data_IF_839775137117
#
_entry.id   IF_839775137117
#
_cell.length_a   1.000
_cell.length_b   1.000
_cell.length_c   1.000
_cell.angle_alpha   90.00
_cell.angle_beta   90.00
_cell.angle_gamma   90.00
#
_symmetry.space_group_name_H-M   'P 1'
#
loop_
_entity.id
_entity.type
_entity.pdbx_description
1 polymer ?
#
# COMPACT_ATOMS: atom_id res chain seq x y z
N UNK A 1 -23.07 -3.75 13.41
CA UNK A 1 -23.32 -5.29 12.92
C UNK A 1 -22.19 -5.63 12.23
N UNK A 2 -21.52 -6.55 12.30
CA UNK A 2 -20.64 -7.45 11.96
C UNK A 2 -20.64 -8.24 10.90
N UNK A 3 -19.76 -7.23 9.29
CA UNK A 3 -20.13 -7.89 8.14
C UNK A 3 -18.77 -8.97 7.79
N UNK A 4 -18.51 -9.78 8.56
CA UNK A 4 -17.34 -10.81 8.83
C UNK A 4 -17.78 -12.11 7.93
N UNK A 5 -18.75 -12.39 7.27
CA UNK A 5 -18.88 -13.47 5.95
C UNK A 5 -18.82 -12.93 4.92
N UNK A 6 -18.75 -11.98 4.25
CA UNK A 6 -18.46 -11.02 3.32
C UNK A 6 -17.14 -10.79 2.86
N UNK A 7 -15.99 -9.86 4.11
CA UNK A 7 -14.92 -9.67 3.77
C UNK A 7 -14.15 -11.10 4.17
N UNK A 8 -14.12 -12.07 5.12
CA UNK A 8 -12.86 -12.98 4.58
C UNK A 8 -13.12 -13.74 3.39
N UNK A 9 -14.47 -13.50 2.71
CA UNK A 9 -13.96 -14.35 1.41
C UNK A 9 -13.55 -13.55 0.17
N UNK A 10 -13.57 -11.90 0.48
CA UNK A 10 -12.71 -11.16 -0.37
C UNK A 10 -11.25 -10.76 -0.05
N UNK A 11 -10.06 -11.75 -0.53
CA UNK A 11 -8.74 -11.70 -0.67
C UNK A 11 -8.64 -10.91 -1.22
N UNK A 12 -9.31 -10.30 -2.48
CA UNK A 12 -8.16 -9.69 -2.99
C UNK A 12 -8.44 -8.02 -2.45
N UNK A 13 -9.73 -7.54 -1.86
CA UNK A 13 -9.85 -6.65 -1.28
C UNK A 13 -8.36 -6.45 0.36
N UNK A 14 -8.62 -7.31 0.83
CA UNK A 14 -7.63 -8.17 1.56
C UNK A 14 -5.82 -7.88 0.87
N UNK A 15 -5.56 -8.07 0.18
CA UNK A 15 -3.93 -7.98 -0.46
C UNK A 15 -3.96 -6.51 -0.74
N UNK A 16 -5.01 -6.08 -1.53
CA UNK A 16 -4.95 -4.50 -1.13
C UNK A 16 -4.74 -3.68 -0.29
N UNK A 17 -5.03 -4.05 1.02
CA UNK A 17 -5.12 -3.41 2.35
C UNK A 17 -3.23 -3.55 2.92
N UNK A 18 -2.82 -5.49 2.05
CA UNK A 18 -1.43 -5.49 2.53
C UNK A 18 -0.49 -5.21 2.21
N UNK A 19 -0.71 -4.60 0.74
CA UNK A 19 0.06 -3.67 0.01
C UNK A 19 0.58 -2.14 0.36
N UNK A 20 -1.40 -1.80 0.38
CA UNK A 20 -1.01 -0.26 0.79
C UNK A 20 -0.67 0.02 2.67
N UNK A 21 -1.11 -1.07 3.20
CA UNK A 21 0.15 -0.99 4.43
C UNK A 21 1.45 -0.77 4.28
N UNK A 22 2.12 -1.21 2.95
CA UNK A 22 3.30 -0.88 2.92
C UNK A 22 3.98 0.20 2.70
N UNK A 23 2.96 1.16 1.91
CA UNK A 23 3.40 2.01 1.31
C UNK A 23 2.98 3.37 3.07
N UNK A 24 1.76 2.84 3.21
CA UNK A 24 1.06 4.21 4.08
C UNK A 24 0.34 3.41 5.65
N UNK A 25 -0.02 4.60 6.41
CA UNK A 25 -0.66 3.80 7.29
C UNK A 25 -2.10 3.50 6.93
N UNK A 26 -2.94 2.52 7.33
CA UNK A 26 -3.99 2.02 7.28
C UNK A 26 -5.06 2.93 8.39
N UNK A 27 -6.01 3.51 8.05
CA UNK A 27 -7.21 3.87 8.83
C UNK A 27 -7.61 2.51 9.77
N UNK A 28 -8.04 2.69 11.27
CA UNK A 28 -8.00 2.10 11.98
C UNK A 28 -9.05 0.83 11.66
N UNK A 29 -10.38 1.41 11.01
CA UNK A 29 -11.52 0.58 10.95
C UNK A 29 -10.80 -0.34 9.75
N UNK A 30 -9.89 -0.30 8.64
CA UNK A 30 -9.32 -0.83 7.79
C UNK A 30 -8.11 -1.84 8.32
N UNK A 31 -7.68 -1.55 9.39
CA UNK A 31 -6.52 -2.33 10.17
C UNK A 31 -7.24 -3.26 10.93
N UNK A 32 -8.28 -2.47 11.75
CA UNK A 32 -9.53 -4.12 12.24
C UNK A 32 -9.65 -5.26 11.73
N UNK A 33 -10.33 -4.59 10.36
CA UNK A 33 -11.04 -5.75 8.97
C UNK A 33 -9.55 -6.53 8.73
N UNK A 34 -8.51 -6.03 8.01
CA UNK A 34 -7.83 -6.65 7.71
C UNK A 34 -6.87 -7.44 8.65
N UNK A 35 -6.55 -7.22 9.87
CA UNK A 35 -6.67 -8.29 11.19
C UNK A 35 -7.35 -9.33 11.41
N UNK A 36 -8.75 -9.04 11.51
CA UNK A 36 -9.80 -10.45 11.41
C UNK A 36 -9.48 -11.64 10.26
N UNK A 37 -9.62 -10.85 8.57
CA UNK A 37 -9.04 -11.59 7.70
C UNK A 37 -8.05 -12.32 7.80
N UNK A 38 -7.10 -11.79 8.12
CA UNK A 38 -5.58 -13.15 8.58
C UNK A 38 -5.84 -13.62 9.14
N UNK A 39 -6.20 -13.52 10.48
CA UNK A 39 -6.80 -14.56 10.98
C UNK A 39 -7.79 -15.72 10.86
N UNK A 40 -8.27 -15.53 9.99
CA UNK A 40 -9.67 -16.40 9.14
C UNK A 40 -8.67 -16.91 8.11
N UNK A 41 -8.45 -16.59 7.18
CA UNK A 41 -7.46 -16.84 6.00
C UNK A 41 -5.95 -16.91 6.13
N UNK A 42 -5.91 -18.43 6.03
CA UNK A 42 -4.39 -18.70 5.95
C UNK A 42 -3.68 -18.37 4.00
N UNK A 43 -4.32 -18.64 3.24
CA UNK A 43 -3.67 -17.83 2.06
C UNK A 43 -3.16 -16.15 2.46
N UNK A 44 -3.97 -15.49 2.50
CA UNK A 44 -3.72 -14.20 2.85
C UNK A 44 -2.54 -13.89 4.07
N UNK A 45 -2.60 -14.48 4.93
CA UNK A 45 -1.98 -14.58 6.18
C UNK A 45 -0.23 -14.97 5.47
N UNK A 46 0.07 -15.90 4.34
CA UNK A 46 0.91 -16.35 3.22
C UNK A 46 1.39 -15.44 2.82
N UNK A 47 0.15 -14.82 2.19
CA UNK A 47 0.95 -14.06 0.99
C UNK A 47 1.52 -12.54 1.83
N UNK A 48 0.82 -12.50 3.13
CA UNK A 48 1.60 -11.21 4.14
C UNK A 48 3.16 -11.73 3.89
N UNK A 49 2.98 -12.49 4.84
CA UNK A 49 4.45 -13.38 5.17
C UNK A 49 5.45 -13.25 4.00
N UNK A 50 5.33 -13.39 2.35
CA UNK A 50 5.67 -13.05 1.57
C UNK A 50 6.17 -11.55 1.12
N UNK A 51 5.23 -11.28 0.89
CA UNK A 51 5.14 -9.71 0.66
C UNK A 51 6.33 -8.42 1.85
N UNK A 52 6.28 -9.16 2.83
CA UNK A 52 6.76 -8.53 3.67
C UNK A 52 7.98 -9.42 3.41
N UNK A 53 8.64 -10.58 3.33
CA UNK A 53 9.72 -10.74 3.03
C UNK A 53 10.37 -10.25 1.78
N UNK A 54 9.66 -10.10 0.96
CA UNK A 54 9.97 -9.60 -0.55
C UNK A 54 10.85 -7.98 -0.18
N UNK A 55 9.99 -7.19 0.24
CA UNK A 55 9.99 -5.88 0.86
C UNK A 55 11.65 -6.10 1.66
N UNK A 56 11.84 -6.57 2.38
CA UNK A 56 12.46 -6.58 2.92
C UNK A 56 13.93 -6.70 2.65
N UNK A 57 13.81 -8.02 1.69
CA UNK A 57 14.73 -8.23 0.96
C UNK A 57 15.29 -7.12 -0.53
N UNK A 58 14.30 -6.46 -1.22
CA UNK A 58 14.20 -5.15 -2.08
C UNK A 58 15.03 -4.31 -1.25
N UNK A 59 14.77 -4.03 -0.28
CA UNK A 59 15.52 -2.66 0.96
C UNK A 59 17.17 -3.48 1.09
N UNK A 60 17.27 -4.59 1.55
CA UNK A 60 18.37 -4.85 1.60
C UNK A 60 19.49 -5.05 0.22
N UNK A 61 18.85 -4.74 -1.02
CA UNK A 61 19.74 -5.03 -2.14
C UNK A 61 19.74 -3.55 -2.69
N UNK A 62 18.61 -2.20 -2.19
CA UNK A 62 18.86 -1.15 -2.71
C UNK A 62 19.65 -0.36 -2.23
N UNK A 63 20.95 -0.09 -3.02
CA UNK A 63 21.89 0.73 -2.65
C UNK A 63 21.29 2.87 -2.40
N UNK A 64 22.47 2.92 -2.23
CA UNK A 64 22.11 4.45 -1.75
C UNK A 64 21.34 5.06 -2.77
N UNK A 65 20.34 5.96 -1.98
CA UNK A 65 19.51 6.53 -3.48
C UNK A 65 20.33 7.31 -3.97
N UNK A 66 20.37 6.95 -5.47
CA UNK A 66 21.30 7.90 -6.75
C UNK A 66 20.48 9.72 -6.34
N UNK A 67 21.66 10.47 -6.20
CA UNK A 67 20.99 11.84 -6.13
C UNK A 67 20.43 12.01 -7.57
N UNK A 68 18.92 12.54 -7.24
CA UNK A 68 18.26 13.05 -8.23
C UNK A 68 18.24 14.37 -8.84
N UNK A 69 18.49 14.37 -10.68
CA UNK A 69 18.95 15.61 -10.82
C UNK A 69 17.97 16.54 -10.46
N UNK A 70 18.71 18.20 -10.33
CA UNK A 70 17.34 18.96 -10.00
C UNK A 70 16.14 19.45 -11.07
N UNK A 71 16.77 19.58 -12.35
CA UNK A 71 16.02 19.63 -13.77
C UNK A 71 14.48 18.40 -13.26
N UNK A 72 15.18 16.96 -13.06
CA UNK A 72 13.94 16.62 -13.16
C UNK A 72 13.13 16.55 -11.90
N UNK A 73 13.78 17.17 -10.80
CA UNK A 73 12.63 17.08 -9.61
C UNK A 73 12.20 18.60 -9.76
N UNK A 74 12.49 19.37 -10.66
CA UNK A 74 11.58 20.86 -11.17
C UNK A 74 10.80 20.11 -11.79
N UNK A 75 10.91 19.61 -12.63
CA UNK A 75 9.75 19.13 -13.72
C UNK A 75 8.87 18.30 -13.12
N UNK A 76 9.22 17.62 -12.14
CA UNK A 76 8.41 16.93 -11.16
C UNK A 76 7.39 17.26 -10.65
N UNK A 77 7.44 18.58 -9.79
CA UNK A 77 6.96 19.78 -8.99
C UNK A 77 6.04 20.15 -9.59
N UNK A 78 6.45 20.94 -10.78
CA UNK A 78 5.24 21.19 -12.07
C UNK A 78 4.20 20.20 -11.94
N UNK A 79 4.33 19.12 -12.38
CA UNK A 79 3.62 18.23 -12.75
C UNK A 79 2.23 17.67 -11.73
N UNK A 80 3.17 17.57 -10.73
CA UNK A 80 2.08 17.54 -9.65
C UNK A 80 1.09 18.96 -9.35
N UNK A 81 1.93 19.89 -9.35
CA UNK A 81 0.81 21.26 -8.98
C UNK A 81 -0.12 21.65 -10.81
N UNK A 82 0.12 20.74 -11.49
CA UNK A 82 -0.67 21.10 -12.65
C UNK A 82 -1.79 19.96 -12.48
N UNK A 83 -1.86 18.92 -11.81
CA UNK A 83 -2.61 17.66 -11.29
C UNK A 83 -3.21 18.23 -10.42
N UNK A 84 -3.22 18.94 -9.22
CA UNK A 84 -4.07 19.43 -8.31
C UNK A 84 -4.73 20.56 -9.03
N UNK A 85 -4.29 21.74 -9.60
CA UNK A 85 -4.94 22.14 -10.62
C UNK A 85 -6.53 22.02 -11.23
N UNK A 86 -5.92 20.68 -12.08
CA UNK A 86 -7.07 20.21 -12.91
C UNK A 86 -8.38 19.58 -11.70
N UNK A 87 -8.02 19.18 -10.73
CA UNK A 87 -9.03 18.46 -9.53
C UNK A 87 -9.92 19.36 -9.71
N UNK A 88 -9.26 20.64 -8.88
CA UNK A 88 -9.82 21.82 -8.29
C UNK A 88 -10.72 22.43 -8.98
N UNK A 89 -10.66 22.19 -10.35
CA UNK A 89 -11.48 22.65 -11.52
C UNK A 89 -12.79 21.66 -11.95
N UNK A 90 -12.71 20.36 -11.17
CA UNK A 90 -13.80 19.06 -11.57
C UNK A 90 -15.03 19.28 -10.94
#
# INVERSE_FOLDING_TARGET
MLFLPAFVRDCRTATRLIERRADAALAPGERLRLWAHLHLCVYCRRYQAQSQLLARLARGLAGPPAPVPEAWLARWRAQLAAADEGTARG
#
